data_IF_089189803277
#
_entry.id   IF_089189803277
#
_cell.length_a   1.000
_cell.length_b   1.000
_cell.length_c   1.000
_cell.angle_alpha   90.00
_cell.angle_beta   90.00
_cell.angle_gamma   90.00
#
_symmetry.space_group_name_H-M   'P 1'
#
loop_
_entity.id
_entity.type
_entity.pdbx_description
1 polymer ?
#
# COMPACT_ATOMS: atom_id res chain seq x y z
N UNK A 1 -10.32 -26.02 22.68
CA UNK A 1 -11.60 -25.33 22.96
C UNK A 1 -12.57 -24.94 22.61
N UNK A 2 -13.41 -25.14 21.93
CA UNK A 2 -14.93 -24.07 21.12
C UNK A 2 -15.42 -23.30 22.55
N UNK A 3 -15.54 -22.28 22.31
CA UNK A 3 -15.96 -21.24 23.00
C UNK A 3 -17.83 -21.47 22.25
N UNK A 4 -19.02 -21.61 23.03
CA UNK A 4 -20.23 -21.69 22.32
C UNK A 4 -20.59 -20.21 22.20
N UNK A 5 -21.62 -19.91 21.61
CA UNK A 5 -22.19 -18.84 21.32
C UNK A 5 -23.18 -18.29 22.36
N UNK A 6 -23.58 -19.55 23.24
CA UNK A 6 -23.84 -18.94 24.87
C UNK A 6 -23.17 -18.59 25.82
N UNK A 7 -22.05 -18.91 25.86
CA UNK A 7 -20.49 -18.57 26.54
C UNK A 7 -20.19 -17.21 26.40
N UNK A 8 -20.19 -17.09 25.25
CA UNK A 8 -19.86 -15.81 24.79
C UNK A 8 -21.16 -14.63 25.27
N UNK A 9 -22.34 -15.00 24.78
CA UNK A 9 -23.41 -14.11 25.21
C UNK A 9 -23.64 -13.76 26.88
N UNK A 10 -22.77 -14.54 27.88
CA UNK A 10 -22.77 -14.28 29.61
C UNK A 10 -21.60 -13.83 29.84
N UNK A 11 -20.73 -13.98 29.17
CA UNK A 11 -19.69 -12.92 29.47
C UNK A 11 -19.14 -11.79 29.19
N UNK A 12 -18.72 -10.93 29.57
CA UNK A 12 -18.04 -9.14 29.23
C UNK A 12 -16.80 -9.44 28.95
N UNK A 13 -16.65 -9.67 27.41
CA UNK A 13 -15.18 -9.60 27.20
C UNK A 13 -14.41 -8.68 26.58
N UNK A 14 -13.30 -8.37 27.50
CA UNK A 14 -12.58 -7.09 27.16
C UNK A 14 -11.49 -7.72 26.19
N UNK A 15 -11.66 -8.07 25.20
CA UNK A 15 -10.87 -8.69 24.26
C UNK A 15 -10.93 -7.99 22.52
N UNK A 16 -10.02 -7.33 22.41
CA UNK A 16 -10.19 -6.58 20.89
C UNK A 16 -10.11 -8.31 19.91
N UNK A 17 -8.73 -8.92 20.21
CA UNK A 17 -9.14 -10.04 19.38
C UNK A 17 -10.25 -10.74 19.33
N UNK A 18 -10.64 -11.60 20.24
CA UNK A 18 -12.43 -11.80 20.02
C UNK A 18 -13.22 -11.22 19.28
N UNK A 19 -13.78 -9.94 19.27
CA UNK A 19 -14.41 -8.86 18.62
C UNK A 19 -13.92 -9.06 17.05
N UNK A 20 -12.30 -8.68 16.85
CA UNK A 20 -12.11 -9.34 15.60
C UNK A 20 -12.36 -9.97 14.64
N UNK A 21 -12.04 -11.41 15.38
CA UNK A 21 -12.21 -12.58 14.80
C UNK A 21 -14.01 -12.92 14.06
N UNK A 22 -14.97 -12.45 15.66
CA UNK A 22 -16.07 -12.31 15.50
C UNK A 22 -16.74 -11.03 13.86
N UNK A 23 -16.27 -9.97 14.13
CA UNK A 23 -16.41 -9.31 12.91
C UNK A 23 -15.79 -9.95 11.81
N UNK A 24 -14.68 -10.46 11.54
CA UNK A 24 -14.19 -11.59 10.41
C UNK A 24 -15.00 -12.31 9.59
N UNK A 25 -15.31 -13.05 10.73
CA UNK A 25 -16.43 -14.53 10.50
C UNK A 25 -18.26 -14.13 9.78
N UNK A 26 -18.40 -12.64 10.17
CA UNK A 26 -19.50 -12.05 10.31
C UNK A 26 -19.49 -11.34 8.79
N UNK A 27 -18.81 -10.78 8.82
CA UNK A 27 -18.86 -9.91 7.45
C UNK A 27 -18.44 -10.80 6.57
N UNK A 28 -19.30 -10.11 5.64
CA UNK A 28 -19.17 -11.15 4.05
C UNK A 28 -18.61 -9.69 3.24
N UNK A 29 -17.65 -9.89 2.49
CA UNK A 29 -16.97 -9.02 1.85
C UNK A 29 -17.97 -8.67 0.58
N UNK A 30 -18.31 -7.28 0.32
CA UNK A 30 -19.45 -6.92 -0.56
C UNK A 30 -18.51 -7.19 -2.08
N UNK A 31 -17.64 -6.77 -2.22
CA UNK A 31 -16.96 -6.92 -3.29
C UNK A 31 -16.11 -8.05 -3.37
N UNK A 32 -16.57 -9.18 -2.64
CA UNK A 32 -15.89 -10.34 -3.27
C UNK A 32 -15.60 -10.96 -5.02
N UNK A 33 -14.76 -11.27 -5.26
CA UNK A 33 -14.98 -12.05 -6.29
C UNK A 33 -15.94 -13.30 -6.77
N UNK A 34 -17.09 -13.32 -7.33
CA UNK A 34 -18.00 -13.78 -7.88
C UNK A 34 -18.18 -15.00 -8.77
N UNK A 35 -17.51 -14.18 -9.95
CA UNK A 35 -18.32 -14.16 -11.26
C UNK A 35 -16.79 -14.29 -12.35
N UNK A 36 -17.37 -14.94 -13.00
CA UNK A 36 -16.83 -14.70 -14.70
C UNK A 36 -15.47 -13.71 -14.98
N UNK A 37 -15.97 -12.53 -14.90
CA UNK A 37 -15.35 -11.46 -15.50
C UNK A 37 -14.59 -10.56 -14.66
N UNK A 38 -13.38 -11.47 -14.58
CA UNK A 38 -12.36 -10.27 -13.66
C UNK A 38 -12.05 -8.84 -14.31
N UNK A 39 -11.65 -8.22 -15.22
CA UNK A 39 -12.02 -7.11 -15.39
C UNK A 39 -12.63 -6.37 -15.05
N UNK A 40 -14.04 -6.89 -15.25
CA UNK A 40 -15.14 -5.85 -14.30
C UNK A 40 -15.27 -5.97 -13.24
N UNK A 41 -14.98 -6.81 -12.08
CA UNK A 41 -14.93 -6.72 -11.08
C UNK A 41 -13.49 -5.97 -10.29
N UNK A 42 -12.08 -6.07 -10.86
CA UNK A 42 -10.96 -4.97 -10.81
C UNK A 42 -11.87 -3.86 -11.06
N UNK A 43 -12.71 -3.56 -12.20
CA UNK A 43 -12.45 -2.32 -12.12
C UNK A 43 -13.53 -1.96 -10.95
N UNK A 44 -14.39 -2.05 -10.63
CA UNK A 44 -15.73 -1.96 -9.55
C UNK A 44 -14.64 -1.84 -8.28
N UNK A 45 -13.82 -2.52 -8.10
CA UNK A 45 -13.45 -2.69 -6.67
C UNK A 45 -12.26 -1.43 -6.57
N UNK A 46 -11.26 -1.07 -7.62
CA UNK A 46 -10.54 0.05 -7.82
C UNK A 46 -11.21 1.29 -7.47
N UNK A 47 -12.41 1.90 -7.95
CA UNK A 47 -13.27 2.46 -8.25
C UNK A 47 -13.70 2.67 -6.18
N UNK A 48 -14.03 1.48 -5.55
CA UNK A 48 -14.49 1.28 -4.33
C UNK A 48 -12.81 1.89 -3.58
N UNK A 49 -12.36 1.00 -3.82
CA UNK A 49 -10.95 1.29 -3.02
C UNK A 49 -10.15 2.95 -3.44
N UNK A 50 -10.68 3.59 -4.32
CA UNK A 50 -10.13 4.84 -4.41
C UNK A 50 -11.07 6.14 -4.03
N UNK A 51 -12.03 5.49 -3.79
CA UNK A 51 -13.40 6.32 -2.81
C UNK A 51 -12.91 5.99 -1.51
N UNK A 52 -12.46 5.05 -0.78
CA UNK A 52 -12.83 4.79 0.38
C UNK A 52 -10.98 5.31 0.59
N UNK A 53 -10.21 5.35 0.20
CA UNK A 53 -8.70 6.50 0.22
C UNK A 53 -8.38 7.55 0.37
N UNK A 54 -9.39 8.23 -0.54
CA UNK A 54 -9.73 9.21 -0.80
C UNK A 54 -8.47 10.35 -1.85
N UNK A 55 -8.62 9.57 -2.99
CA UNK A 55 -7.30 10.04 -4.08
C UNK A 55 -7.44 11.02 -4.45
N UNK A 56 -6.08 11.93 -4.40
CA UNK A 56 -6.21 13.42 -4.34
C UNK A 56 -6.61 13.37 -5.83
N UNK A 57 -7.90 14.22 -5.93
CA UNK A 57 -8.25 14.83 -7.32
C UNK A 57 -7.19 16.13 -7.58
N UNK A 58 -6.89 16.68 -8.63
CA UNK A 58 -6.50 17.71 -9.30
C UNK A 58 -5.61 17.54 -10.41
N UNK A 59 -4.86 18.86 -10.57
CA UNK A 59 -3.72 18.72 -11.59
C UNK A 59 -2.80 18.12 -10.75
N UNK A 60 -1.38 17.54 -11.73
CA UNK A 60 -0.15 17.17 -11.19
C UNK A 60 0.29 17.94 -11.18
N UNK A 61 1.38 18.36 -10.09
CA UNK A 61 2.44 19.27 -9.72
C UNK A 61 3.78 18.73 -10.56
N UNK A 62 4.21 19.62 -10.76
CA UNK A 62 5.73 18.88 -11.66
C UNK A 62 6.42 18.30 -10.78
N UNK A 63 6.96 17.05 -10.78
CA UNK A 63 7.74 16.55 -9.87
C UNK A 63 9.11 16.90 -9.22
N UNK A 64 9.74 18.36 -10.27
CA UNK A 64 10.79 18.87 -9.44
C UNK A 64 11.69 17.95 -8.90
N UNK A 65 12.66 16.97 -9.45
CA UNK A 65 13.32 16.05 -8.58
C UNK A 65 14.45 16.63 -8.28
N UNK A 66 14.97 16.49 -7.27
CA UNK A 66 16.20 17.02 -7.05
C UNK A 66 17.31 15.64 -6.68
N UNK A 67 18.68 15.74 -6.98
CA UNK A 67 19.55 14.41 -6.65
C UNK A 67 19.81 14.84 -5.24
N UNK A 68 20.14 14.31 -4.01
CA UNK A 68 21.10 14.50 -2.92
C UNK A 68 21.96 13.90 -3.43
N UNK A 69 22.46 12.66 -3.35
CA UNK A 69 23.71 11.89 -3.64
C UNK A 69 23.39 10.55 -4.51
N UNK A 70 24.62 10.60 -5.72
CA UNK A 70 24.92 9.15 -6.31
C UNK A 70 25.60 8.33 -5.38
N UNK A 71 25.77 7.50 -5.25
CA UNK A 71 26.95 6.20 -5.08
C UNK A 71 26.76 5.10 -6.44
N UNK A 72 27.66 4.54 -6.29
CA UNK A 72 28.18 3.39 -7.38
C UNK A 72 28.65 2.13 -6.43
N UNK A 73 27.66 1.11 -6.66
CA UNK A 73 27.56 -0.46 -6.12
C UNK A 73 28.06 -1.02 -7.36
N UNK A 74 28.59 -2.57 -6.98
CA UNK A 74 29.29 -3.99 -7.47
C UNK A 74 28.14 -4.58 -8.38
N UNK A 75 26.50 -3.92 -7.38
CA UNK A 75 25.56 -4.17 -8.33
C UNK A 75 24.92 -2.93 -9.25
N UNK A 76 25.23 -2.70 -8.99
CA UNK A 76 24.86 -1.01 -9.97
C UNK A 76 24.58 0.14 -8.89
N UNK A 77 23.55 1.21 -9.44
CA UNK A 77 23.93 2.50 -8.35
C UNK A 77 22.99 2.50 -7.88
N UNK A 78 23.03 3.32 -6.76
CA UNK A 78 21.31 4.27 -6.00
C UNK A 78 21.61 5.72 -5.65
N UNK A 79 20.29 6.04 -6.10
CA UNK A 79 20.81 7.88 -6.06
C UNK A 79 19.27 7.75 -4.75
N UNK A 80 19.57 9.01 -3.90
CA UNK A 80 18.60 9.57 -3.24
C UNK A 80 18.16 10.75 -3.78
N UNK A 81 17.44 10.50 -3.82
CA UNK A 81 16.14 12.24 -4.44
C UNK A 81 15.21 12.54 -3.68
N UNK A 82 14.72 13.81 -3.61
CA UNK A 82 13.44 14.07 -3.35
C UNK A 82 12.89 14.56 -4.91
N UNK A 83 11.46 14.17 -4.35
CA UNK A 83 10.63 14.84 -5.39
C UNK A 83 9.53 15.50 -4.62
N UNK A 84 8.53 16.57 -5.74
CA UNK A 84 7.21 17.06 -5.27
C UNK A 84 6.37 16.04 -5.22
N UNK A 85 5.32 15.56 -4.61
CA UNK A 85 4.15 14.73 -4.61
C UNK A 85 3.45 15.53 -4.93
N UNK A 86 3.05 16.61 -3.75
CA UNK A 86 1.65 17.67 -3.99
C UNK A 86 2.10 18.76 -3.82
N UNK A 87 1.39 19.95 -3.84
CA UNK A 87 1.74 21.30 -3.15
C UNK A 87 2.53 21.05 -2.05
N UNK A 88 3.47 21.52 -1.17
CA UNK A 88 3.40 21.86 -0.63
C UNK A 88 3.98 20.68 0.75
N UNK A 89 4.48 19.57 -0.18
CA UNK A 89 4.77 18.13 0.26
C UNK A 89 5.99 17.37 -0.64
N UNK A 90 7.03 17.19 -0.25
CA UNK A 90 7.72 16.97 -0.85
C UNK A 90 8.21 15.19 -0.22
N UNK A 91 8.73 13.98 -1.41
CA UNK A 91 8.84 12.88 -0.79
C UNK A 91 10.04 12.43 -1.26
N UNK A 92 11.04 11.72 -0.41
CA UNK A 92 12.43 11.32 -0.61
C UNK A 92 12.56 9.72 -0.86
N UNK A 93 13.30 9.39 -2.04
CA UNK A 93 12.78 8.49 -2.62
C UNK A 93 14.48 7.77 -2.90
N UNK A 94 14.91 6.29 -2.97
CA UNK A 94 15.85 5.39 -3.42
C UNK A 94 15.62 4.99 -4.97
N UNK A 95 16.56 5.52 -5.80
CA UNK A 95 16.30 5.10 -7.13
C UNK A 95 17.48 4.09 -7.22
N UNK A 96 17.42 2.58 -7.61
CA UNK A 96 18.33 1.68 -7.75
C UNK A 96 18.52 0.89 -9.08
N UNK A 97 19.29 1.12 -9.47
CA UNK A 97 19.49 0.56 -10.87
C UNK A 97 20.73 -0.19 -11.27
N UNK A 98 20.53 -1.23 -11.62
CA UNK A 98 21.25 -2.57 -12.06
C UNK A 98 22.22 -2.18 -12.75
N UNK A 99 23.33 -2.87 -12.54
CA UNK A 99 24.80 -2.61 -13.50
C UNK A 99 24.43 -3.27 -14.79
N UNK A 100 23.93 -4.49 -15.13
CA UNK A 100 23.47 -5.37 -15.55
C UNK A 100 22.70 -4.95 -16.42
N UNK A 101 21.89 -4.17 -16.35
CA UNK A 101 20.37 -3.99 -17.33
C UNK A 101 20.77 -2.90 -17.94
N UNK A 102 20.14 -3.30 -18.89
CA UNK A 102 19.93 -1.82 -20.37
C UNK A 102 18.15 -1.62 -19.83
N UNK A 103 17.74 -0.08 -20.20
CA UNK A 103 16.34 0.54 -20.66
C UNK A 103 16.12 -0.77 -21.78
N UNK A 104 14.30 -0.87 -22.12
CA UNK A 104 14.07 -0.31 -20.84
C UNK A 104 13.82 -0.90 -19.29
N UNK A 105 13.47 -0.91 -18.10
CA UNK A 105 13.30 -1.42 -17.11
C UNK A 105 11.85 -1.48 -16.72
N UNK A 106 11.92 -2.89 -15.90
CA UNK A 106 10.67 -3.42 -15.27
C UNK A 106 10.85 -2.64 -13.54
N UNK A 107 9.96 -1.86 -13.22
CA UNK A 107 10.01 -1.08 -11.97
C UNK A 107 9.14 -2.15 -10.75
N UNK A 108 9.98 -1.93 -10.02
CA UNK A 108 9.53 -2.05 -8.30
C UNK A 108 8.80 -0.86 -7.46
N UNK A 109 8.09 -0.21 -7.02
CA UNK A 109 7.76 0.31 -5.62
C UNK A 109 8.03 -0.22 -4.90
N UNK A 110 8.61 0.15 -4.28
CA UNK A 110 9.18 -0.34 -2.80
C UNK A 110 8.31 0.68 -1.50
N UNK A 111 7.23 0.14 -0.92
CA UNK A 111 6.65 1.44 0.04
C UNK A 111 7.24 0.74 1.69
N UNK A 112 7.34 1.33 2.20
CA UNK A 112 7.91 1.30 3.39
C UNK A 112 6.79 0.61 4.30
N UNK A 113 6.64 -0.22 5.12
CA UNK A 113 5.87 -0.22 6.43
C UNK A 113 6.28 0.51 8.13
N UNK A 114 5.28 0.65 8.82
CA UNK A 114 5.07 0.83 9.54
C UNK A 114 6.27 1.51 10.78
N UNK A 115 7.52 0.94 10.63
CA UNK A 115 7.91 0.64 12.21
C UNK A 115 9.88 1.52 11.74
N UNK A 116 9.89 1.60 10.72
CA UNK A 116 11.85 2.58 10.21
C UNK A 116 11.34 3.21 9.14
N UNK A 117 11.67 4.89 9.14
CA UNK A 117 11.97 6.02 8.07
C UNK A 117 13.05 5.13 7.13
N UNK A 118 12.65 5.87 5.65
CA UNK A 118 14.19 5.65 5.06
C UNK A 118 14.66 6.62 5.25
N UNK A 119 16.23 6.88 6.45
CA UNK A 119 16.94 7.62 6.84
C UNK A 119 17.98 7.82 6.07
#
# INVERSE_FOLDING_TARGET
MSVTTAEIQSRRFYSPSLNHRHLMESITPSLAYKGSDVKAWQRRLRRRVKSLIGMPGGEREPLNVRSLWKREHPLGSIEKIVFTSEPYSDVMAYVCLPESATPPYSFFVCVQGHSTGAH
#
